data_IF_258184906066
#
_entry.id   IF_258184906066
#
_cell.length_a   1.000
_cell.length_b   1.000
_cell.length_c   1.000
_cell.angle_alpha   90.00
_cell.angle_beta   90.00
_cell.angle_gamma   90.00
#
_symmetry.space_group_name_H-M   'P 1'
#
loop_
_entity.id
_entity.type
_entity.pdbx_description
1 polymer ?
#
# COMPACT_ATOMS: atom_id res chain seq x y z
N UNK A 1 -80.44 49.64 7.27
CA UNK A 1 -79.66 49.54 8.58
C UNK A 1 -79.06 48.17 8.78
N UNK A 2 -78.33 47.76 9.34
CA UNK A 2 -76.95 47.21 9.16
C UNK A 2 -75.82 47.19 8.45
N UNK A 3 -75.15 47.56 8.73
CA UNK A 3 -73.70 47.74 8.05
C UNK A 3 -73.13 46.62 8.11
N UNK A 4 -72.00 45.90 7.10
CA UNK A 4 -71.30 44.56 7.10
C UNK A 4 -69.67 45.08 6.59
N UNK A 5 -68.87 44.70 7.52
CA UNK A 5 -67.38 45.16 7.61
C UNK A 5 -66.48 43.99 7.39
N UNK A 6 -65.27 44.33 6.64
CA UNK A 6 -64.46 43.41 6.63
C UNK A 6 -64.47 41.81 6.41
N UNK A 7 -63.46 41.15 5.64
CA UNK A 7 -62.14 41.04 5.80
C UNK A 7 -61.77 40.62 4.79
N UNK A 8 -60.89 41.15 3.92
CA UNK A 8 -59.69 40.71 2.67
C UNK A 8 -58.64 39.89 3.38
N UNK A 9 -58.89 38.49 2.91
CA UNK A 9 -57.79 37.12 3.45
C UNK A 9 -56.20 37.39 2.21
N UNK A 10 -55.57 37.88 2.54
CA UNK A 10 -54.51 37.98 2.02
C UNK A 10 -53.41 36.71 2.35
N UNK A 11 -53.78 35.99 1.50
CA UNK A 11 -52.72 34.67 1.02
C UNK A 11 -51.07 34.63 1.30
N UNK A 12 -50.21 34.98 2.10
CA UNK A 12 -49.34 35.00 2.01
C UNK A 12 -48.64 33.56 1.62
N UNK A 13 -47.95 33.28 0.47
CA UNK A 13 -47.25 32.18 0.58
C UNK A 13 -45.76 32.17 1.09
N UNK A 14 -45.08 30.76 1.99
CA UNK A 14 -44.51 30.97 2.82
C UNK A 14 -43.42 29.57 1.48
N UNK A 15 -42.90 30.45 0.71
CA UNK A 15 -41.22 29.40 0.56
C UNK A 15 -40.51 28.96 1.27
N UNK A 16 -40.83 28.01 1.66
CA UNK A 16 -39.27 27.29 2.23
C UNK A 16 -38.47 26.58 1.48
N UNK A 17 -37.43 27.57 1.74
CA UNK A 17 -36.02 27.23 0.73
C UNK A 17 -35.00 26.27 1.68
N UNK A 18 -35.75 25.13 1.26
CA UNK A 18 -34.64 23.63 1.82
C UNK A 18 -33.66 24.13 0.87
N UNK A 19 -32.86 24.77 1.58
CA UNK A 19 -31.13 24.33 1.05
C UNK A 19 -30.16 23.02 1.76
N UNK A 20 -30.96 22.22 0.62
CA UNK A 20 -30.05 20.64 0.76
C UNK A 20 -28.28 20.92 0.44
N UNK A 21 -27.69 20.92 1.60
CA UNK A 21 -26.63 20.85 1.73
C UNK A 21 -25.94 19.21 1.31
N UNK A 22 -25.30 19.25 -0.14
CA UNK A 22 -25.15 17.72 -0.41
C UNK A 22 -24.10 17.24 -0.19
N UNK A 23 -24.12 16.90 1.19
CA UNK A 23 -22.68 15.71 1.12
C UNK A 23 -21.84 15.56 0.98
N UNK A 24 -20.68 15.40 1.25
CA UNK A 24 -19.78 15.25 -0.11
C UNK A 24 -19.89 13.71 -0.12
N UNK A 25 -19.31 12.87 -0.94
CA UNK A 25 -19.17 11.20 -0.89
C UNK A 25 -18.93 10.64 0.38
N UNK A 26 -18.91 10.12 1.05
CA UNK A 26 -17.95 9.31 1.83
C UNK A 26 -16.92 8.44 1.34
N UNK A 27 -15.75 8.99 1.30
CA UNK A 27 -14.31 8.42 0.77
C UNK A 27 -14.54 7.05 1.69
N UNK A 28 -14.45 5.93 0.36
CA UNK A 28 -14.49 4.63 0.18
C UNK A 28 -13.21 4.16 0.91
N UNK A 29 -13.51 3.85 2.58
CA UNK A 29 -12.29 3.20 3.20
C UNK A 29 -11.83 1.91 2.99
N UNK A 30 -12.69 0.97 2.84
CA UNK A 30 -12.99 -0.54 2.30
C UNK A 30 -12.67 -1.03 1.52
N UNK A 31 -11.70 -0.19 0.81
CA UNK A 31 -11.12 -0.55 -0.49
C UNK A 31 -10.02 -0.29 -0.53
N UNK A 32 -8.88 -1.85 -0.71
CA UNK A 32 -7.64 -1.96 -1.69
C UNK A 32 -7.63 -1.31 -2.98
N UNK A 33 -6.93 -0.31 -3.70
CA UNK A 33 -6.68 0.44 -4.48
C UNK A 33 -5.58 0.01 -4.96
N UNK A 34 -5.29 -1.11 -5.93
CA UNK A 34 -4.41 -1.24 -6.74
C UNK A 34 -3.66 -1.02 -8.29
N UNK A 35 -2.62 -0.14 -8.21
CA UNK A 35 -1.93 0.05 -9.53
C UNK A 35 -1.71 -1.60 -10.16
N UNK A 36 -2.08 -1.51 -11.35
CA UNK A 36 -1.66 -2.69 -12.51
C UNK A 36 -1.71 -4.20 -11.35
N UNK A 37 -1.07 -4.88 -12.15
CA UNK A 37 -0.85 -6.50 -11.52
C UNK A 37 0.97 -6.76 -10.89
N UNK A 38 0.97 -7.25 -9.63
CA UNK A 38 2.24 -7.37 -9.71
C UNK A 38 2.76 -8.40 -10.77
N UNK A 39 1.98 -9.40 -11.33
CA UNK A 39 2.26 -9.75 -12.35
C UNK A 39 2.95 -9.21 -13.67
N UNK A 40 2.57 -8.06 -13.58
CA UNK A 40 3.21 -7.05 -14.71
C UNK A 40 4.65 -6.62 -14.53
N UNK A 41 4.54 -6.04 -13.02
CA UNK A 41 5.89 -5.95 -12.77
C UNK A 41 6.67 -6.94 -12.89
N UNK A 42 6.20 -8.20 -12.70
CA UNK A 42 7.51 -9.24 -13.04
C UNK A 42 7.72 -9.42 -14.66
N UNK A 43 7.10 -8.93 -15.13
CA UNK A 43 7.35 -9.19 -16.31
C UNK A 43 8.02 -7.94 -17.22
N UNK A 44 8.83 -7.12 -16.22
CA UNK A 44 9.60 -6.22 -16.35
C UNK A 44 8.57 -4.52 -17.02
N UNK A 45 7.54 -4.67 -16.73
CA UNK A 45 6.30 -3.57 -17.09
C UNK A 45 6.38 -2.25 -16.07
N UNK A 46 7.60 -2.11 -15.76
CA UNK A 46 7.67 -0.83 -14.91
C UNK A 46 7.26 0.70 -15.45
N UNK A 47 6.67 0.68 -16.57
CA UNK A 47 6.91 2.11 -17.00
C UNK A 47 5.25 2.79 -15.92
N UNK A 48 4.93 3.72 -15.69
CA UNK A 48 4.49 4.76 -15.26
C UNK A 48 2.89 4.30 -15.44
N UNK A 49 1.89 3.88 -14.74
CA UNK A 49 0.17 4.21 -15.17
C UNK A 49 -0.20 5.13 -14.68
N UNK A 50 0.03 5.79 -13.33
CA UNK A 50 -0.62 6.90 -12.94
C UNK A 50 0.18 8.28 -12.08
N UNK A 51 0.62 8.96 -11.43
CA UNK A 51 1.11 9.71 -10.69
C UNK A 51 0.59 9.97 -9.51
N UNK A 52 1.73 10.06 -8.87
CA UNK A 52 1.30 10.42 -6.82
C UNK A 52 0.11 10.82 -6.78
N UNK A 53 -0.22 12.39 -7.30
CA UNK A 53 -1.46 12.97 -7.20
C UNK A 53 -2.40 12.08 -7.30
N UNK A 54 -2.74 10.96 -8.12
CA UNK A 54 -3.62 10.62 -8.56
C UNK A 54 -3.88 9.58 -7.46
N UNK A 55 -2.63 8.88 -7.29
CA UNK A 55 -2.38 7.47 -6.32
C UNK A 55 -3.22 8.20 -4.67
N UNK A 56 -2.61 9.21 -4.33
CA UNK A 56 -3.51 9.73 -3.37
C UNK A 56 -4.90 10.26 -3.10
N UNK A 57 -5.28 9.83 -4.36
CA UNK A 57 -6.83 9.58 -3.95
C UNK A 57 -7.59 8.66 -4.44
N UNK A 58 -7.29 7.50 -4.13
CA UNK A 58 -7.41 6.32 -3.58
C UNK A 58 -6.67 5.57 -2.57
N UNK A 59 -5.70 6.34 -1.17
CA UNK A 59 -5.61 6.06 -0.25
C UNK A 59 -4.37 6.81 0.19
N UNK A 60 -4.36 6.78 1.37
CA UNK A 60 -3.26 7.40 2.48
C UNK A 60 -2.60 6.27 3.13
N UNK A 61 -2.10 4.86 2.94
CA UNK A 61 -1.65 4.25 3.29
C UNK A 61 -1.46 2.90 2.31
N UNK A 62 -0.28 2.81 2.07
CA UNK A 62 0.72 1.44 1.56
C UNK A 62 1.87 1.17 1.20
N UNK A 63 2.29 0.65 0.18
CA UNK A 63 3.28 0.32 0.02
C UNK A 63 3.71 0.15 -2.01
N UNK A 64 4.72 -0.31 -2.44
CA UNK A 64 4.27 -0.01 -3.98
C UNK A 64 5.81 0.01 -4.58
N UNK A 65 6.25 0.85 -6.18
CA UNK A 65 7.58 1.32 -6.12
C UNK A 65 7.30 2.46 -7.40
N UNK A 66 8.23 2.79 -7.75
CA UNK A 66 8.44 3.77 -8.82
C UNK A 66 8.31 3.63 -9.77
N UNK A 67 7.71 4.39 -11.26
CA UNK A 67 8.45 4.14 -12.44
C UNK A 67 9.95 3.96 -12.45
N UNK A 68 10.47 3.08 -13.66
CA UNK A 68 11.79 2.21 -13.63
C UNK A 68 11.91 1.19 -12.62
N UNK A 69 11.30 0.70 -11.55
CA UNK A 69 11.41 0.06 -10.31
C UNK A 69 12.63 1.08 -9.86
N UNK A 70 12.61 2.39 -9.55
CA UNK A 70 13.60 3.48 -8.63
C UNK A 70 13.15 2.92 -7.65
N UNK A 71 13.37 2.56 -6.34
CA UNK A 71 13.28 2.21 -5.33
C UNK A 71 11.77 1.76 -5.06
N UNK A 72 11.74 1.53 -3.73
CA UNK A 72 10.82 1.07 -2.68
C UNK A 72 9.61 2.58 -2.03
N UNK A 73 8.14 2.28 -2.61
CA UNK A 73 7.24 3.21 -1.85
C UNK A 73 6.77 2.94 -0.30
N UNK A 74 6.90 4.11 -0.14
CA UNK A 74 6.20 4.14 1.31
C UNK A 74 5.08 4.85 1.40
N UNK A 75 3.58 4.38 1.76
CA UNK A 75 2.68 5.55 1.80
C UNK A 75 2.18 5.90 3.45
N UNK A 76 2.36 6.63 4.03
CA UNK A 76 2.10 6.67 5.28
C UNK A 76 1.65 8.24 6.00
N UNK A 77 0.52 7.72 6.46
CA UNK A 77 0.07 9.03 6.57
C UNK A 77 -0.58 9.94 5.79
N UNK A 78 -0.92 9.98 4.82
CA UNK A 78 -0.94 10.83 3.22
C UNK A 78 0.27 11.10 3.13
N UNK A 79 1.42 10.90 3.04
CA UNK A 79 2.78 11.00 2.43
C UNK A 79 2.95 10.22 1.97
N UNK A 80 3.76 10.52 0.74
CA UNK A 80 4.67 8.97 -0.11
C UNK A 80 5.88 9.65 -0.20
N UNK A 81 6.47 8.79 0.52
CA UNK A 81 7.98 8.34 0.65
C UNK A 81 8.09 7.39 -0.70
N UNK A 82 9.69 7.83 -1.19
CA UNK A 82 10.70 7.00 -1.31
C UNK A 82 11.73 6.33 -1.33
N UNK A 83 11.93 5.34 -0.65
CA UNK A 83 13.23 4.71 -0.21
C UNK A 83 14.32 4.18 -1.48
N UNK A 84 15.19 4.74 -1.74
CA UNK A 84 16.28 4.68 -2.90
C UNK A 84 17.32 3.73 -2.87
N UNK A 85 18.31 3.05 -3.27
CA UNK A 85 18.77 2.16 -3.69
C UNK A 85 19.61 2.11 -1.85
N UNK A 86 20.00 3.14 -1.61
CA UNK A 86 21.14 3.05 -0.36
C UNK A 86 20.03 3.25 0.58
N UNK A 87 18.74 2.54 1.04
CA UNK A 87 17.52 2.67 1.43
C UNK A 87 17.35 3.99 2.24
N UNK A 88 17.88 5.06 1.47
CA UNK A 88 18.09 6.52 1.78
C UNK A 88 15.87 7.11 1.62
N UNK A 89 15.03 8.00 2.64
CA UNK A 89 14.20 7.96 2.40
C UNK A 89 14.06 9.61 1.69
N UNK A 90 13.17 9.82 0.97
CA UNK A 90 13.00 11.29 0.37
C UNK A 90 11.71 11.18 0.23
N UNK A 91 11.15 12.49 0.36
CA UNK A 91 9.49 12.79 0.13
C UNK A 91 9.28 12.62 -1.53
N UNK A 92 8.06 12.05 -2.11
CA UNK A 92 8.11 12.34 -3.46
C UNK A 92 6.80 13.37 -3.53
N UNK A 93 7.23 13.72 -4.71
CA UNK A 93 6.18 14.75 -5.21
C UNK A 93 4.74 14.29 -6.30
N UNK A 94 3.95 15.20 -6.33
CA UNK A 94 2.63 14.52 -6.91
C UNK A 94 2.83 14.41 -8.49
N UNK A 95 4.09 14.53 -9.14
CA UNK A 95 4.30 14.43 -10.66
C UNK A 95 4.69 13.04 -10.75
N UNK A 96 5.59 12.29 -9.80
CA UNK A 96 6.17 11.20 -9.64
C UNK A 96 4.99 9.96 -10.44
N UNK A 97 6.17 8.93 -11.14
CA UNK A 97 4.94 8.17 -11.89
C UNK A 97 4.99 6.91 -10.89
N UNK A 98 3.56 6.01 -11.26
CA UNK A 98 4.00 4.61 -10.44
C UNK A 98 3.43 3.56 -11.30
N UNK A 99 4.13 2.73 -11.57
CA UNK A 99 3.95 1.24 -12.10
C UNK A 99 2.81 -0.13 -11.02
N UNK A 100 3.13 0.04 -9.74
CA UNK A 100 2.88 -0.42 -8.93
C UNK A 100 2.30 -0.39 -7.89
N UNK A 101 1.35 -0.57 -7.33
CA UNK A 101 1.13 -0.39 -5.69
C UNK A 101 -0.43 -0.64 -5.07
N UNK A 102 0.06 -0.70 -3.88
CA UNK A 102 -1.44 -1.00 -2.88
C UNK A 102 -1.57 0.11 -2.24
N UNK A 103 -2.64 0.82 -2.06
CA UNK A 103 -3.29 1.53 -0.93
C UNK A 103 -4.23 1.59 -0.40
N UNK A 104 -4.56 2.11 0.94
CA UNK A 104 -6.28 1.91 1.22
C UNK A 104 -6.14 3.26 1.63
N UNK A 105 -7.55 4.15 2.34
CA UNK A 105 -7.79 4.99 2.90
C UNK A 105 -7.72 4.43 4.49
N UNK A 106 -6.67 4.25 5.40
CA UNK A 106 -6.15 3.54 6.40
C UNK A 106 -7.40 3.58 7.45
N UNK A 107 -8.65 2.46 7.98
CA UNK A 107 -9.25 2.56 8.95
C UNK A 107 -9.07 2.03 10.04
N UNK A 108 -8.37 2.46 11.23
CA UNK A 108 -8.23 1.52 12.57
C UNK A 108 -9.26 0.84 12.99
N UNK A 109 -9.91 -0.60 12.41
CA UNK A 109 -10.32 -1.37 13.26
C UNK A 109 -10.43 -2.00 14.21
N UNK A 110 -9.07 -2.49 14.35
CA UNK A 110 -8.66 -3.12 16.00
C UNK A 110 -7.17 -3.26 15.99
N UNK A 111 -6.79 -3.58 17.10
CA UNK A 111 -5.47 -3.33 17.30
C UNK A 111 -4.51 -4.22 18.61
N UNK A 112 -3.17 -4.69 17.91
CA UNK A 112 -3.02 -5.91 18.96
C UNK A 112 -1.41 -5.25 19.28
N UNK A 113 -1.04 -5.45 20.36
CA UNK A 113 0.35 -5.78 21.02
C UNK A 113 1.31 -7.04 20.61
N UNK A 114 2.70 -6.55 20.24
CA UNK A 114 3.38 -7.49 19.66
C UNK A 114 4.62 -7.29 20.68
N UNK A 115 5.58 -8.59 21.13
CA UNK A 115 6.31 -8.28 21.89
C UNK A 115 7.33 -9.50 21.62
N UNK A 116 8.81 -9.74 21.79
CA UNK A 116 9.81 -10.47 21.86
C UNK A 116 9.61 -11.35 19.99
N UNK A 117 9.45 -10.81 19.16
CA UNK A 117 9.38 -11.50 18.01
C UNK A 117 10.88 -11.75 17.08
N UNK A 118 11.63 -12.58 17.47
CA UNK A 118 12.84 -13.06 17.21
C UNK A 118 13.22 -12.92 15.79
N UNK A 119 12.11 -13.13 14.80
CA UNK A 119 12.45 -13.19 13.36
C UNK A 119 11.19 -12.75 12.66
N UNK A 120 10.95 -12.61 11.09
CA UNK A 120 10.05 -12.31 10.32
C UNK A 120 9.23 -13.59 10.25
N UNK A 121 9.11 -14.52 10.56
CA UNK A 121 8.41 -15.74 10.55
C UNK A 121 7.39 -15.83 12.04
N UNK A 122 7.92 -15.42 12.95
CA UNK A 122 7.21 -15.10 14.42
C UNK A 122 6.60 -13.98 14.11
N UNK A 123 6.63 -12.72 13.65
CA UNK A 123 5.99 -11.73 13.57
C UNK A 123 4.70 -12.23 12.30
N UNK A 124 4.70 -12.60 11.50
CA UNK A 124 3.93 -13.35 10.62
C UNK A 124 2.93 -13.96 11.29
N UNK A 125 3.70 -15.22 12.08
CA UNK A 125 2.61 -16.13 12.67
C UNK A 125 1.60 -15.47 13.55
N UNK A 126 1.93 -14.01 14.10
CA UNK A 126 1.42 -13.41 15.20
C UNK A 126 0.53 -12.51 14.29
N UNK A 127 0.76 -12.57 13.42
CA UNK A 127 -0.56 -11.69 12.29
C UNK A 127 -1.64 -12.23 11.69
N UNK A 128 -0.85 -13.32 11.37
CA UNK A 128 -1.78 -14.38 10.95
C UNK A 128 -3.00 -15.07 11.68
N UNK A 129 -2.45 -15.33 13.12
CA UNK A 129 -3.32 -15.48 14.23
C UNK A 129 -4.50 -14.84 14.47
N UNK A 130 -4.06 -13.03 14.00
CA UNK A 130 -5.66 -12.13 13.47
C UNK A 130 -6.19 -12.45 12.66
N UNK A 131 -5.54 -12.45 11.70
CA UNK A 131 -6.22 -12.97 10.21
C UNK A 131 -7.31 -13.88 10.27
N UNK A 132 -6.47 -15.15 10.75
CA UNK A 132 -7.65 -16.48 10.71
C UNK A 132 -8.67 -16.26 11.72
N UNK A 133 -8.77 -15.29 12.73
CA UNK A 133 -9.50 -14.74 13.78
C UNK A 133 -10.66 -13.97 13.45
N UNK A 134 -10.58 -12.57 12.13
CA UNK A 134 -11.03 -11.91 11.84
C UNK A 134 -11.68 -12.23 9.70
N UNK A 135 -10.67 -13.26 9.41
CA UNK A 135 -11.58 -13.53 8.06
C UNK A 135 -10.25 -14.00 7.53
N UNK A 136 -9.90 -15.07 6.64
CA UNK A 136 -8.30 -15.50 6.07
C UNK A 136 -8.87 -14.95 4.46
N UNK A 137 -10.07 -14.73 4.20
CA UNK A 137 -10.63 -14.24 2.28
C UNK A 137 -10.29 -12.57 2.40
N UNK A 138 -10.34 -12.09 3.47
CA UNK A 138 -10.18 -10.53 3.41
C UNK A 138 -8.73 -10.16 3.05
N UNK A 139 -8.75 -8.81 2.12
CA UNK A 139 -7.42 -8.13 2.51
C UNK A 139 -7.01 -7.37 4.09
N UNK A 140 -6.08 -7.02 4.06
CA UNK A 140 -5.68 -5.97 5.77
C UNK A 140 -4.37 -5.29 5.27
N UNK A 141 -4.63 -3.92 5.30
CA UNK A 141 -3.68 -3.03 5.50
C UNK A 141 -2.86 -3.01 7.17
N UNK A 142 -1.88 -3.08 7.68
CA UNK A 142 -1.24 -2.91 8.59
C UNK A 142 -0.39 -2.01 8.99
N UNK A 143 -0.74 -0.71 10.06
CA UNK A 143 0.85 -0.25 10.58
C UNK A 143 1.34 -0.58 11.59
N UNK A 144 2.45 -1.31 11.83
CA UNK A 144 3.05 -1.52 12.88
C UNK A 144 3.94 -0.97 13.69
N UNK A 145 4.13 0.06 14.37
CA UNK A 145 4.39 1.02 15.32
C UNK A 145 5.85 0.10 16.19
N UNK A 146 7.24 0.29 15.77
CA UNK A 146 7.56 -0.88 17.08
C UNK A 146 9.26 -0.24 17.18
N UNK A 147 9.87 -0.97 18.48
CA UNK A 147 11.29 -0.79 18.40
C UNK A 147 12.08 -2.27 17.51
N UNK A 148 12.53 -2.40 17.15
CA UNK A 148 13.72 -3.32 16.27
C UNK A 148 14.76 -3.42 16.90
N UNK A 149 14.83 -4.55 17.19
CA UNK A 149 16.69 -5.20 17.50
C UNK A 149 17.60 -5.15 17.03
N UNK A 150 16.60 -5.74 15.57
CA UNK A 150 16.92 -5.63 13.99
C UNK A 150 16.48 -5.72 13.16
N UNK A 151 16.24 -4.94 11.29
CA UNK A 151 15.70 -4.69 10.64
C UNK A 151 16.37 -5.33 9.56
N UNK A 152 16.43 -6.08 8.48
CA UNK A 152 16.64 -6.46 7.57
C UNK A 152 15.96 -5.59 6.27
N UNK A 153 16.54 -4.63 5.75
CA UNK A 153 15.51 -4.02 4.53
C UNK A 153 16.10 -4.24 3.30
N UNK A 154 15.58 -4.08 2.20
CA UNK A 154 16.13 -3.95 0.86
C UNK A 154 15.66 -2.86 0.01
N UNK A 155 16.61 -2.30 -1.06
CA UNK A 155 15.67 -1.34 -2.08
C UNK A 155 16.75 -1.28 -3.69
N UNK A 156 16.01 -0.85 -4.10
CA UNK A 156 17.12 -1.03 -5.66
C UNK A 156 16.93 0.06 -6.68
N UNK A 157 17.98 0.49 -7.19
CA UNK A 157 17.71 1.67 -8.15
C UNK A 157 17.55 1.42 -9.53
N UNK A 158 16.87 2.73 -9.77
CA UNK A 158 15.59 2.35 -10.89
C UNK A 158 16.67 2.01 -12.73
N UNK A 159 15.87 1.27 -13.32
CA UNK A 159 16.14 0.82 -14.52
C UNK A 159 15.70 1.87 -15.76
N UNK A 160 16.63 1.47 -17.02
CA UNK A 160 16.43 2.20 -18.30
C UNK A 160 15.91 0.82 -19.21
N UNK A 161 15.06 1.50 -19.88
CA UNK A 161 14.23 0.44 -21.33
C UNK A 161 15.92 0.34 -22.09
N UNK A 162 15.81 -1.18 -22.69
CA UNK A 162 14.35 -2.14 -22.27
C UNK A 162 14.53 -2.49 -20.92
N UNK A 163 13.20 -2.68 -20.28
CA UNK A 163 13.21 -3.12 -19.08
C UNK A 163 13.59 -4.79 -18.94
N UNK A 164 14.15 -5.18 -18.04
CA UNK A 164 14.57 -6.43 -17.48
C UNK A 164 13.26 -7.18 -16.83
N UNK A 165 13.13 -8.64 -16.58
CA UNK A 165 12.10 -8.78 -15.55
C UNK A 165 12.34 -8.05 -14.30
N UNK A 166 11.79 -8.49 -13.52
CA UNK A 166 11.78 -7.85 -11.78
C UNK A 166 13.00 -9.08 -11.05
N UNK A 167 12.80 -10.05 -11.44
CA UNK A 167 13.98 -10.72 -10.57
C UNK A 167 15.57 -10.72 -11.23
N UNK A 168 15.93 -10.25 -12.48
CA UNK A 168 16.65 -9.63 -12.84
C UNK A 168 17.09 -8.25 -12.71
N UNK A 169 16.55 -7.78 -12.84
CA UNK A 169 16.64 -5.97 -12.12
C UNK A 169 17.38 -6.39 -10.41
N UNK A 170 16.64 -6.93 -9.91
CA UNK A 170 16.72 -7.09 -8.35
C UNK A 170 18.12 -7.80 -8.55
N UNK A 171 18.58 -8.95 -8.90
CA UNK A 171 19.57 -9.44 -9.07
C UNK A 171 20.96 -8.33 -9.06
N UNK A 172 20.33 -7.75 -9.87
CA UNK A 172 21.43 -6.78 -10.60
C UNK A 172 21.64 -5.51 -9.56
N UNK A 173 20.74 -4.84 -9.17
CA UNK A 173 20.49 -3.72 -8.63
C UNK A 173 20.18 -3.56 -7.18
N UNK A 174 19.46 -4.80 -6.25
CA UNK A 174 19.29 -4.38 -4.82
C UNK A 174 20.32 -3.88 -3.98
N UNK A 175 19.94 -3.52 -3.17
CA UNK A 175 21.16 -3.73 -2.32
C UNK A 175 20.34 -4.22 -0.34
N UNK A 176 21.31 -4.51 0.28
CA UNK A 176 20.31 -5.08 1.70
C UNK A 176 20.84 -4.23 2.25
N UNK A 177 20.37 -3.76 3.49
CA UNK A 177 20.80 -2.86 4.60
C UNK A 177 20.05 -3.47 5.98
N UNK A 178 21.22 -4.07 7.22
CA UNK A 178 20.52 -4.33 8.31
C UNK A 178 21.00 -3.20 8.83
N UNK A 179 19.87 -3.03 9.93
CA UNK A 179 20.03 -1.43 10.73
C UNK A 179 19.51 -2.22 12.13
N UNK A 180 20.39 -1.74 13.09
CA UNK A 180 20.17 -2.56 14.76
C UNK A 180 19.79 -1.14 15.43
N UNK A 181 18.78 -1.52 16.59
CA UNK A 181 18.19 -0.85 17.48
C UNK A 181 17.86 0.62 17.11
N UNK A 182 16.58 0.30 16.32
CA UNK A 182 16.02 1.29 15.61
C UNK A 182 14.58 0.99 15.85
N UNK A 183 14.15 2.59 15.82
CA UNK A 183 11.92 2.69 15.56
C UNK A 183 11.45 2.92 14.69
N UNK A 184 10.57 2.80 14.15
CA UNK A 184 9.98 3.00 12.80
C UNK A 184 8.67 2.04 13.02
N UNK A 185 8.09 2.39 11.57
CA UNK A 185 6.83 2.15 11.15
C UNK A 185 7.06 1.28 10.09
N UNK A 186 6.82 -0.19 9.91
CA UNK A 186 5.80 -1.15 9.11
C UNK A 186 4.51 -0.81 8.58
N UNK A 187 4.64 -0.94 7.38
CA UNK A 187 3.26 -0.43 6.16
C UNK A 187 3.06 -1.96 5.60
N UNK A 188 1.93 -2.72 5.58
CA UNK A 188 2.54 -3.70 5.35
C UNK A 188 0.80 -4.14 4.48
N UNK A 189 0.56 -5.41 3.70
CA UNK A 189 -0.52 -5.71 3.07
C UNK A 189 -0.37 -7.21 3.19
N UNK A 190 -1.51 -8.02 3.67
CA UNK A 190 -1.93 -9.18 3.87
C UNK A 190 -2.59 -9.44 2.25
N UNK A 191 -2.86 -9.95 1.77
CA UNK A 191 -3.22 -10.60 0.44
C UNK A 191 -3.62 -11.54 0.53
N UNK A 192 -5.16 -12.35 0.66
CA UNK A 192 -5.61 -13.96 0.20
C UNK A 192 -5.22 -14.57 -0.61
N UNK A 193 -5.26 -15.93 -0.23
CA UNK A 193 -4.73 -16.82 -1.20
C UNK A 193 -5.10 -16.89 -2.59
N UNK A 194 -6.69 -16.94 -2.40
CA UNK A 194 -7.22 -16.89 -3.81
C UNK A 194 -6.92 -15.61 -4.73
N UNK A 195 -6.30 -14.54 -4.51
CA UNK A 195 -5.97 -13.82 -5.12
C UNK A 195 -3.85 -13.72 -5.72
N UNK A 196 -3.66 -14.66 -5.67
CA UNK A 196 -1.83 -15.11 -5.88
C UNK A 196 -2.30 -14.56 -7.73
N UNK A 197 -3.40 -14.32 -8.74
CA UNK A 197 -2.83 -14.16 -9.49
C UNK A 197 -3.08 -12.90 -10.18
N UNK A 198 -2.58 -12.02 -9.06
CA UNK A 198 -3.13 -10.49 -9.62
C UNK A 198 -2.15 -9.80 -8.19
N UNK A 199 -1.30 -10.20 -7.08
CA UNK A 199 -0.56 -9.71 -6.53
C UNK A 199 0.49 -11.46 -5.72
N UNK A 200 1.27 -10.82 -4.58
CA UNK A 200 1.99 -11.66 -4.10
C UNK A 200 1.31 -12.03 -2.51
N UNK A 201 0.57 -13.44 -2.64
CA UNK A 201 -0.17 -13.82 -1.12
C UNK A 201 0.67 -13.48 0.10
N UNK A 202 -0.36 -13.78 1.46
CA UNK A 202 0.25 -13.47 2.35
C UNK A 202 0.96 -11.76 2.70
N UNK A 203 1.72 -11.75 3.55
CA UNK A 203 2.27 -10.59 4.01
C UNK A 203 3.68 -10.19 3.14
N UNK A 204 3.46 -8.55 2.73
CA UNK A 204 4.15 -7.70 2.06
C UNK A 204 4.67 -6.56 2.81
N UNK A 205 5.69 -6.39 3.17
CA UNK A 205 6.04 -5.12 4.32
C UNK A 205 7.04 -4.19 3.95
N UNK A 206 6.72 -2.76 4.29
CA UNK A 206 7.88 -1.62 3.64
C UNK A 206 7.93 -1.26 4.56
N UNK A 207 9.50 -1.07 5.35
CA UNK A 207 9.60 -0.10 6.63
C UNK A 207 10.16 1.43 6.28
N UNK A 208 10.25 2.17 7.28
CA UNK A 208 10.13 3.65 7.79
C UNK A 208 10.51 3.96 8.75
N UNK A 209 12.07 4.74 9.23
CA UNK A 209 12.55 5.25 10.51
C UNK A 209 11.13 6.18 11.02
N UNK A 210 11.50 6.27 12.24
CA UNK A 210 10.96 7.48 12.54
C UNK A 210 11.35 8.72 12.09
N UNK A 211 13.09 8.90 12.30
CA UNK A 211 13.29 10.19 11.63
C UNK A 211 13.05 10.60 10.46
N UNK A 212 12.33 8.94 9.37
CA UNK A 212 11.87 8.96 8.05
C UNK A 212 13.51 9.36 6.86
N UNK A 213 14.62 8.72 7.59
CA UNK A 213 15.76 8.68 6.72
C UNK A 213 16.22 7.16 6.38
N UNK A 214 15.42 6.44 7.04
CA UNK A 214 15.86 5.32 6.76
C UNK A 214 14.83 4.02 6.15
N UNK A 215 14.77 3.24 5.31
CA UNK A 215 13.19 2.78 4.83
C UNK A 215 13.91 1.76 3.38
N UNK A 216 12.63 0.79 2.98
CA UNK A 216 13.11 -0.28 2.23
C UNK A 216 11.93 -1.20 2.39
N UNK A 217 11.75 -2.09 1.40
CA UNK A 217 11.71 -3.40 1.40
C UNK A 217 11.71 -4.60 2.56
N UNK A 218 10.96 -5.02 3.39
CA UNK A 218 10.88 -5.86 4.67
C UNK A 218 11.18 -7.14 4.26
N UNK A 219 13.12 -7.84 4.42
CA UNK A 219 13.24 -9.32 4.58
C UNK A 219 13.08 -10.04 5.63
N UNK A 220 14.02 -9.33 7.04
CA UNK A 220 13.40 -9.89 8.32
C UNK A 220 13.61 -9.03 9.26
N UNK A 221 13.13 -9.30 10.58
CA UNK A 221 13.28 -8.44 11.08
C UNK A 221 13.24 -9.47 12.77
N UNK A 222 13.69 -8.40 13.78
CA UNK A 222 13.41 -8.77 15.46
C UNK A 222 12.63 -7.57 15.86
N UNK A 223 11.97 -7.72 16.23
CA UNK A 223 10.67 -6.79 17.44
C UNK A 223 11.04 -6.96 18.74
N UNK A 224 11.53 -5.64 19.22
CA UNK A 224 11.17 -6.31 20.70
C UNK A 224 9.99 -6.01 21.46
N UNK A 225 9.30 -4.54 20.83
CA UNK A 225 8.02 -4.48 21.27
C UNK A 225 7.44 -3.14 20.13
N UNK A 226 5.98 -3.58 19.65
CA UNK A 226 5.38 -2.81 18.92
C UNK A 226 3.89 -3.01 18.87
N UNK A 227 3.13 -2.45 18.07
CA UNK A 227 1.57 -2.23 18.42
C UNK A 227 1.01 -2.23 16.62
N UNK A 228 0.31 -3.24 16.04
CA UNK A 228 0.17 -3.94 14.76
C UNK A 228 -1.42 -3.36 14.63
N UNK A 229 -1.39 -2.09 13.96
CA UNK A 229 -3.12 -1.70 13.55
C UNK A 229 -3.25 -2.42 12.62
N UNK A 230 -4.96 -3.10 12.32
CA UNK A 230 -5.19 -3.64 11.25
C UNK A 230 -6.21 -2.90 10.99
N UNK A 231 -6.34 -2.41 8.77
CA UNK A 231 -7.67 -2.43 8.46
C UNK A 231 -7.82 -3.69 7.74
N UNK A 232 -8.86 -4.30 8.54
CA UNK A 232 -9.71 -5.33 7.20
C UNK A 232 -10.64 -5.05 6.38
N UNK A 233 -9.70 -4.65 5.32
CA UNK A 233 -10.47 -4.15 3.51
C UNK A 233 -11.45 -5.29 3.02
N UNK A 234 -12.21 -5.53 2.78
CA UNK A 234 -13.18 -6.37 1.96
C UNK A 234 -13.43 -6.19 0.63
N UNK A 235 -13.42 -4.66 -0.22
CA UNK A 235 -13.13 -4.23 -1.41
C UNK A 235 -11.61 -4.52 -1.89
N UNK A 236 -11.70 -4.72 -3.31
CA UNK A 236 -10.70 -4.78 -3.95
C UNK A 236 -11.03 -4.13 -5.49
N UNK A 237 -10.36 -3.06 -5.65
CA UNK A 237 -10.35 -2.12 -6.78
C UNK A 237 -9.10 -1.87 -7.57
N UNK A 238 -8.77 -2.61 -9.15
CA UNK A 238 -7.71 -2.31 -9.73
C UNK A 238 -7.66 -1.37 -10.80
N UNK A 239 -6.69 -0.56 -11.09
CA UNK A 239 -6.37 0.54 -11.77
C UNK A 239 -5.59 -0.81 -13.04
N UNK A 240 -5.85 -0.17 -14.23
CA UNK A 240 -5.01 -1.51 -15.33
C UNK A 240 -4.45 -0.21 -16.26
N UNK A 241 -3.10 -0.29 -16.57
CA UNK A 241 -2.41 0.67 -17.28
C UNK A 241 -3.36 0.79 -18.49
N UNK A 242 -3.58 1.94 -19.53
CA UNK A 242 -3.73 1.66 -20.80
C UNK A 242 -2.65 1.86 -22.03
N UNK A 243 -1.86 1.98 -21.74
CA UNK A 243 -0.59 1.69 -22.23
C UNK A 243 -0.29 0.18 -23.53
N UNK A 244 0.11 1.07 -25.10
CA UNK A 244 0.05 -0.96 -25.76
C UNK A 244 1.06 -1.77 -24.81
N UNK A 245 1.85 -1.19 -24.53
CA UNK A 245 2.58 -2.64 -24.07
C UNK A 245 2.73 -3.37 -22.86
N UNK A 246 1.51 -2.88 -22.05
CA UNK A 246 0.87 -3.55 -21.28
C UNK A 246 -0.21 -4.76 -21.87
N UNK A 247 -0.91 -3.99 -22.70
CA UNK A 247 -1.65 -4.95 -23.61
C UNK A 247 -1.28 -6.08 -24.52
N UNK A 248 -0.01 -6.49 -24.30
CA UNK A 248 1.32 -7.17 -25.33
C UNK A 248 1.49 -8.34 -24.18
N UNK A 249 1.52 -7.62 -23.31
CA UNK A 249 1.58 -9.16 -22.29
C UNK A 249 1.19 -10.14 -21.88
N UNK A 250 1.90 -11.35 -21.46
CA UNK A 250 1.23 -12.68 -21.28
C UNK A 250 1.41 -12.96 -19.79
N UNK A 251 0.02 -12.75 -19.60
CA UNK A 251 -0.41 -13.27 -18.08
C UNK A 251 -0.63 -14.54 -17.91
N UNK A 252 -0.49 -15.28 -18.71
CA UNK A 252 -0.83 -16.88 -18.86
C UNK A 252 0.11 -17.28 -18.45
N UNK A 253 1.84 -16.99 -18.31
CA UNK A 253 2.92 -17.58 -17.73
C UNK A 253 2.69 -17.91 -15.94
N UNK A 254 3.12 -18.92 -15.59
CA UNK A 254 3.05 -19.13 -13.92
C UNK A 254 4.64 -18.57 -13.73
N UNK A 255 4.26 -17.14 -12.63
CA UNK A 255 5.11 -16.16 -12.29
C UNK A 255 5.38 -16.62 -10.91
N UNK A 256 5.10 -17.55 -10.30
CA UNK A 256 4.54 -17.78 -8.67
C UNK A 256 5.88 -17.94 -8.05
N UNK A 257 7.43 -18.33 -8.89
CA UNK A 257 8.55 -18.65 -8.20
C UNK A 257 9.31 -17.08 -8.70
N UNK A 258 9.01 -16.83 -9.85
CA UNK A 258 9.92 -15.34 -9.76
C UNK A 258 9.19 -13.90 -8.59
N UNK A 259 8.13 -14.26 -8.20
CA UNK A 259 7.24 -13.12 -7.46
C UNK A 259 7.49 -13.53 -6.40
N UNK A 260 7.78 -14.90 -5.75
CA UNK A 260 8.02 -15.33 -4.28
C UNK A 260 9.77 -14.91 -4.18
N UNK A 261 10.79 -15.17 -5.37
CA UNK A 261 12.05 -14.74 -5.36
C UNK A 261 12.23 -13.29 -5.16
N UNK A 262 11.59 -12.53 -5.90
CA UNK A 262 11.60 -10.54 -5.52
C UNK A 262 10.70 -10.20 -4.08
N UNK A 263 9.73 -11.13 -3.55
CA UNK A 263 8.96 -9.98 -2.78
C UNK A 263 9.54 -10.93 -1.20
N UNK A 264 9.77 -12.41 -1.00
CA UNK A 264 10.32 -13.06 -0.30
C UNK A 264 11.29 -13.57 0.47
N UNK A 265 12.18 -13.89 -0.76
CA UNK A 265 13.65 -14.82 -0.24
C UNK A 265 14.57 -13.08 -0.43
N UNK A 266 14.97 -13.30 0.94
CA UNK A 266 16.18 -12.74 1.46
C UNK A 266 17.39 -13.13 -0.10
N UNK A 267 18.22 -12.11 -0.40
CA UNK A 267 19.12 -12.62 -1.66
C UNK A 267 20.35 -13.58 -0.39
N UNK A 268 19.59 -14.86 -0.40
CA UNK A 268 21.14 -15.67 0.20
C UNK A 268 22.54 -15.11 -0.69
N UNK A 269 23.28 -14.21 -0.74
CA UNK A 269 24.27 -14.51 -1.15
C UNK A 269 25.48 -15.79 -1.10
N UNK A 270 25.57 -16.20 -2.55
CA UNK A 270 26.54 -17.93 -2.09
C UNK A 270 27.69 -17.51 -1.19
N UNK A 271 27.97 -18.44 -1.04
CA UNK A 271 29.46 -18.59 0.14
C UNK A 271 30.31 -18.76 -1.12
#
# INVERSE_FOLDING_TARGET
MKKFLGTMFLAGTILFNTATTSAAPAQDKETIYQVALLQSLALGYFDGSITVKDLKTHGDTGIGTFEGLDGEMIVLDGVVYRANQNCRVNVMGNKELVPFSNVTFFEKDFSVKLRNLTDKSAFESALNAQVDKHGINSFYMVKVHGDFNEILIRSESGQVKPYPTLVEALKATQKEMTCQSISGTLVGLYCPEFMSSLNSTGWHFHFISDDKKIGGHVLDLHLDNGEAQFDKTDNFRMGLPKAKNFQELNFNKDLKEDIRKAEQDSYQGGK
#
